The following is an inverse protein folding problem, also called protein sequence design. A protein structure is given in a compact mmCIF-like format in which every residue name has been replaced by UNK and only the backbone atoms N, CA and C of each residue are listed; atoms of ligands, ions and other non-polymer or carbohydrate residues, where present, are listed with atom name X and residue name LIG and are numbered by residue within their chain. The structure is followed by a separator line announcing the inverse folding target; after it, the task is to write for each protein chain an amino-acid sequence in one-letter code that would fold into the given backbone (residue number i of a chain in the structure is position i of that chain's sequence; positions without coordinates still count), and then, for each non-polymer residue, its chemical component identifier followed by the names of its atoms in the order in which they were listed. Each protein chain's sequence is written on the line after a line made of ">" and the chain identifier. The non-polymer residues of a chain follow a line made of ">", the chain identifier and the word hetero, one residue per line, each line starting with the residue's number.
data_IF_838736093054
#
_entry.id   IF_838736093054
#
_cell.length_a   1.000
_cell.length_b   1.000
_cell.length_c   1.000
_cell.angle_alpha   90.00
_cell.angle_beta   90.00
_cell.angle_gamma   90.00
#
_symmetry.space_group_name_H-M   'P 1'
#
loop_
_entity.id
_entity.type
_entity.pdbx_description
1 polymer ?
#
# COMPACT_ATOMS: atom_id res chain seq x y z
N UNK A 1 14.77 -11.94 -7.11
CA UNK A 1 14.02 -11.87 -8.60
C UNK A 1 14.18 -10.79 -9.07
N UNK A 2 13.83 -10.46 -10.83
CA UNK A 2 14.10 -9.82 -11.20
C UNK A 2 12.92 -8.28 -11.07
N UNK A 3 13.22 -7.50 -11.64
CA UNK A 3 12.10 -5.98 -11.77
C UNK A 3 10.73 -6.93 -12.77
N UNK A 4 10.78 -7.42 -13.42
CA UNK A 4 9.89 -7.75 -14.40
C UNK A 4 9.54 -9.17 -13.79
N UNK A 5 10.19 -10.19 -13.37
CA UNK A 5 9.46 -10.88 -12.14
C UNK A 5 8.58 -10.41 -11.21
N UNK A 6 9.18 -9.63 -10.43
CA UNK A 6 8.46 -8.67 -9.29
C UNK A 6 7.09 -8.31 -10.06
N UNK A 7 7.22 -7.24 -11.11
CA UNK A 7 5.51 -7.06 -11.59
C UNK A 7 4.99 -7.58 -11.98
N UNK A 8 5.45 -9.08 -12.58
CA UNK A 8 4.69 -10.17 -13.50
C UNK A 8 4.07 -10.73 -12.22
N UNK A 9 4.55 -10.99 -11.30
CA UNK A 9 3.97 -11.48 -9.90
C UNK A 9 2.81 -10.32 -9.34
N UNK A 10 2.39 -9.16 -9.21
CA UNK A 10 1.46 -8.41 -8.66
C UNK A 10 0.60 -7.96 -9.84
N UNK A 11 0.88 -8.17 -10.66
CA UNK A 11 0.18 -8.07 -12.22
C UNK A 11 -1.05 -9.53 -12.36
N UNK A 12 -0.15 -10.65 -11.58
CA UNK A 12 -0.72 -11.98 -11.97
C UNK A 12 -1.63 -12.02 -11.06
N UNK A 13 -1.50 -11.59 -9.72
CA UNK A 13 -2.04 -11.04 -8.33
C UNK A 13 -3.60 -10.11 -8.65
N UNK A 14 -3.22 -9.75 -9.48
CA UNK A 14 -4.34 -8.60 -9.97
C UNK A 14 -5.28 -9.14 -10.76
N UNK A 15 -4.93 -9.84 -11.53
CA UNK A 15 -5.89 -10.61 -12.38
C UNK A 15 -6.57 -12.00 -11.99
N UNK A 16 -5.77 -12.45 -10.59
CA UNK A 16 -6.66 -13.43 -10.34
C UNK A 16 -7.70 -13.21 -9.26
N UNK A 17 -7.14 -11.84 -8.95
CA UNK A 17 -8.69 -11.00 -7.86
C UNK A 17 -9.37 -10.48 -8.46
N UNK A 18 -9.24 -9.93 -9.53
CA UNK A 18 -10.27 -9.38 -11.04
C UNK A 18 -10.96 -10.76 -11.26
N UNK A 19 -10.48 -11.69 -11.84
CA UNK A 19 -11.62 -13.04 -12.29
C UNK A 19 -12.41 -13.24 -11.34
N UNK A 20 -12.04 -13.07 -9.51
CA UNK A 20 -12.99 -13.68 -8.93
C UNK A 20 -14.38 -12.53 -8.41
N UNK A 21 -13.57 -10.88 -8.09
CA UNK A 21 -13.98 -10.45 -7.56
C UNK A 21 -14.80 -8.74 -8.76
N UNK A 22 -14.56 -9.29 -9.79
CA UNK A 22 -14.53 -8.15 -10.94
C UNK A 22 -13.13 -7.46 -10.95
N UNK A 23 -12.98 -7.23 -12.72
CA UNK A 23 -11.83 -6.55 -12.77
C UNK A 23 -11.28 -4.94 -12.63
N UNK A 24 -10.29 -4.83 -12.34
CA UNK A 24 -10.12 -3.16 -12.04
C UNK A 24 -9.58 -2.91 -12.82
N UNK A 25 -10.02 -1.39 -12.93
CA UNK A 25 -10.58 -0.72 -14.56
C UNK A 25 -9.97 0.80 -13.55
N UNK A 26 -10.39 1.46 -12.84
CA UNK A 26 -9.72 2.27 -12.32
C UNK A 26 -8.68 2.68 -10.86
N UNK A 27 -7.91 3.01 -10.48
CA UNK A 27 -7.78 3.25 -9.50
C UNK A 27 -9.09 3.53 -7.90
N UNK A 28 -8.83 4.01 -6.73
CA UNK A 28 -7.54 3.40 -5.95
C UNK A 28 -7.58 1.59 -6.20
N UNK A 29 -6.36 0.88 -6.08
CA UNK A 29 -6.41 -0.69 -5.55
C UNK A 29 -7.11 -0.89 -4.22
N UNK A 30 -7.60 -1.60 -4.04
CA UNK A 30 -7.94 -2.14 -3.01
C UNK A 30 -7.61 -3.01 -2.17
N UNK A 31 -5.92 -2.67 -1.45
CA UNK A 31 -4.63 -3.65 -1.27
C UNK A 31 -5.46 -4.56 -0.27
N UNK A 32 -6.14 -3.98 1.01
CA UNK A 32 -6.41 -4.65 2.24
C UNK A 32 -7.68 -5.68 1.78
N UNK A 33 -8.48 -5.35 0.86
CA UNK A 33 -9.28 -6.48 0.27
C UNK A 33 -8.78 -7.89 -0.13
N UNK A 34 -7.49 -7.01 -1.22
CA UNK A 34 -6.63 -8.34 -1.63
C UNK A 34 -5.97 -9.29 -0.94
N UNK A 35 -5.48 -8.24 0.04
CA UNK A 35 -4.98 -8.87 1.40
C UNK A 35 -6.09 -9.88 2.18
N UNK A 36 -6.92 -9.26 2.66
CA UNK A 36 -7.90 -9.76 3.92
C UNK A 36 -9.22 -11.29 3.23
N UNK A 37 -9.64 -10.30 1.67
CA UNK A 37 -10.84 -11.32 1.31
C UNK A 37 -10.58 -12.11 0.46
N UNK A 38 -8.76 -11.98 -0.69
CA UNK A 38 -8.82 -12.80 -1.61
C UNK A 38 -7.84 -13.72 -0.88
N UNK A 39 -6.61 -12.82 -0.39
CA UNK A 39 -6.05 -13.82 0.10
C UNK A 39 -6.03 -14.82 1.51
N UNK A 40 -7.02 -14.27 1.79
CA UNK A 40 -7.42 -14.99 3.64
C UNK A 40 -6.17 -14.62 4.85
N UNK A 41 -5.73 -13.52 4.55
CA UNK A 41 -5.05 -13.08 5.62
C UNK A 41 -5.74 -12.23 6.39
N UNK A 42 -5.33 -12.04 7.70
CA UNK A 42 -6.12 -11.28 8.30
C UNK A 42 -5.13 -9.99 8.65
N UNK A 43 -6.00 -8.99 8.88
CA UNK A 43 -5.45 -7.46 8.75
C UNK A 43 -5.68 -6.51 10.08
N UNK A 44 -4.97 -6.63 10.82
CA UNK A 44 -5.35 -5.87 12.05
C UNK A 44 -4.59 -4.70 12.37
N UNK A 45 -4.80 -3.78 13.44
CA UNK A 45 -4.12 -2.63 14.43
C UNK A 45 -3.88 -2.90 15.23
N UNK A 46 -2.37 -2.79 15.54
CA UNK A 46 -1.95 -1.91 16.77
C UNK A 46 -0.52 -1.56 17.12
N UNK A 47 -0.29 -1.09 18.34
CA UNK A 47 0.78 -0.27 18.57
C UNK A 47 1.94 -1.67 18.36
N UNK A 48 2.70 -1.40 17.19
CA UNK A 48 3.92 -2.21 16.75
C UNK A 48 5.09 -2.01 17.42
N UNK A 49 5.51 -1.35 18.08
CA UNK A 49 6.33 -0.93 18.72
C UNK A 49 6.55 -1.35 20.33
N UNK A 50 4.91 -1.09 20.59
CA UNK A 50 4.86 -1.50 22.12
C UNK A 50 4.46 -3.55 21.90
N UNK A 51 4.04 -4.00 20.86
CA UNK A 51 3.91 -5.11 20.92
C UNK A 51 5.34 -6.04 21.19
N UNK A 52 5.94 -5.88 20.05
CA UNK A 52 7.54 -6.14 19.84
C UNK A 52 8.52 -5.67 20.63
N UNK A 53 8.05 -4.67 21.76
CA UNK A 53 9.12 -4.27 22.55
C UNK A 53 10.16 -3.67 21.93
N UNK A 54 10.06 -3.07 20.82
CA UNK A 54 11.49 -2.49 20.26
C UNK A 54 11.09 -0.88 19.94
N UNK A 55 12.52 -0.03 20.11
CA UNK A 55 12.24 1.33 20.11
C UNK A 55 12.88 1.55 19.02
N UNK A 56 11.48 1.59 17.66
CA UNK A 56 12.03 1.43 16.15
C UNK A 56 10.68 2.28 15.91
N UNK A 57 10.47 2.88 14.55
CA UNK A 57 9.18 3.07 13.85
C UNK A 57 9.09 1.54 13.16
N UNK A 58 7.89 0.82 13.43
CA UNK A 58 7.80 -0.78 12.07
C UNK A 58 6.33 0.27 12.30
N UNK A 59 5.83 0.13 10.84
CA UNK A 59 4.68 0.05 10.39
C UNK A 59 4.05 -0.99 9.68
N UNK A 60 4.52 -1.85 9.69
CA UNK A 60 3.74 -3.28 9.84
C UNK A 60 4.63 -4.78 9.74
N UNK A 61 4.20 -5.63 10.51
CA UNK A 61 4.54 -7.15 10.57
C UNK A 61 3.38 -8.07 10.48
N UNK A 62 4.14 -9.08 9.59
CA UNK A 62 3.55 -10.51 8.84
C UNK A 62 3.64 -11.83 9.52
N UNK A 63 2.70 -12.41 10.06
CA UNK A 63 3.01 -13.63 10.89
C UNK A 63 2.20 -15.00 9.49
N UNK A 64 3.60 -15.61 9.25
CA UNK A 64 3.27 -16.15 7.79
C UNK A 64 2.38 -17.80 8.39
N UNK A 65 2.54 -18.06 9.69
CA UNK A 65 1.44 -19.26 10.10
C UNK A 65 0.26 -19.17 10.90
N UNK A 66 0.14 -17.83 11.44
CA UNK A 66 -1.25 -17.04 11.44
C UNK A 66 -2.13 -16.85 10.44
N UNK A 67 -1.61 -16.38 9.39
CA UNK A 67 -1.96 -15.91 8.35
C UNK A 67 -2.05 -14.42 8.51
N UNK A 68 -1.78 -13.28 9.12
CA UNK A 68 -1.88 -12.41 10.14
C UNK A 68 -0.90 -11.29 9.52
N UNK A 69 -1.34 -10.02 9.36
CA UNK A 69 -0.81 -8.95 9.17
C UNK A 69 -1.27 -8.14 9.99
N UNK A 70 -0.11 -7.11 10.45
CA UNK A 70 -0.37 -6.34 12.13
C UNK A 70 -0.04 -5.04 11.43
N UNK A 71 -0.90 -3.88 11.00
CA UNK A 71 -0.44 -2.82 10.38
C UNK A 71 -0.08 -1.88 11.55
N UNK A 72 0.84 -0.42 12.14
CA UNK A 72 0.97 0.27 13.31
C UNK A 72 -0.22 1.22 13.19
N UNK A 73 -1.11 1.47 14.39
CA UNK A 73 -1.84 2.19 14.78
C UNK A 73 -2.17 3.56 14.49
N UNK A 74 -1.04 4.02 14.32
CA UNK A 74 -0.52 5.52 13.28
C UNK A 74 -0.92 5.32 11.66
N UNK A 75 -0.73 4.40 11.00
CA UNK A 75 -1.07 4.40 9.59
C UNK A 75 -3.01 3.89 9.73
N UNK A 76 -3.62 3.75 11.14
CA UNK A 76 -5.11 3.22 10.56
C UNK A 76 -6.23 4.84 10.15
N UNK A 77 -6.89 4.31 8.85
CA UNK A 77 -7.31 5.63 7.97
C UNK A 77 -8.21 5.97 8.44
N UNK A 78 -8.53 5.43 9.72
CA UNK A 78 -9.93 5.52 10.43
C UNK A 78 -9.52 7.20 11.21
N UNK A 79 -8.77 6.69 11.95
CA UNK A 79 -8.15 7.77 12.57
C UNK A 79 -6.71 8.94 12.56
N UNK A 80 -6.49 8.08 11.27
CA UNK A 80 -5.18 8.92 10.33
C UNK A 80 -5.59 9.14 8.88
N UNK A 81 -7.04 9.85 8.76
CA UNK A 81 -6.80 9.62 7.29
C UNK A 81 -5.84 10.13 6.35
N UNK A 82 -5.21 10.99 6.72
CA UNK A 82 -3.96 11.65 5.97
C UNK A 82 -3.06 10.83 5.28
N UNK A 83 -3.16 9.37 6.03
CA UNK A 83 -1.73 8.69 6.16
C UNK A 83 -2.72 7.53 5.14
N UNK A 84 -3.51 7.66 5.01
CA UNK A 84 -4.02 6.64 3.74
C UNK A 84 -3.19 5.97 2.57
N UNK A 85 -2.09 7.04 2.05
CA UNK A 85 -1.23 6.44 1.25
C UNK A 85 0.56 5.56 1.72
N UNK A 86 0.29 6.04 2.83
CA UNK A 86 1.39 5.06 3.87
C UNK A 86 0.83 3.82 4.22
N UNK A 87 -0.67 4.30 4.44
CA UNK A 87 -1.26 2.59 4.75
C UNK A 87 -1.35 1.45 3.87
N UNK A 88 -2.38 2.27 2.51
CA UNK A 88 -1.76 1.55 1.58
C UNK A 88 -0.77 0.89 0.80
N UNK A 89 0.66 1.58 1.21
CA UNK A 89 1.59 1.35 0.74
C UNK A 89 1.95 -0.06 1.86
N UNK A 90 1.80 0.02 2.59
CA UNK A 90 2.42 -0.67 3.66
C UNK A 90 1.67 -2.23 3.53
N UNK A 91 0.63 -2.26 3.47
CA UNK A 91 -0.61 -3.31 3.11
C UNK A 91 0.05 -4.10 1.67
N UNK A 92 0.73 -3.11 0.88
CA UNK A 92 1.20 -3.72 -0.43
C UNK A 92 2.40 -4.10 -0.24
N UNK A 93 3.38 -3.65 0.55
CA UNK A 93 4.15 -4.34 1.25
C UNK A 93 4.65 -5.68 1.69
N UNK A 94 3.74 -5.52 2.89
CA UNK A 94 3.39 -7.00 3.19
C UNK A 94 3.06 -8.04 2.20
N UNK A 95 2.01 -7.98 1.61
CA UNK A 95 1.31 -8.84 0.75
C UNK A 95 2.75 -9.47 -0.41
N UNK A 96 3.24 -8.28 -0.51
CA UNK A 96 4.62 -8.65 -1.41
C UNK A 96 5.52 -9.57 -0.54
N UNK A 97 5.89 -9.80 0.99
CA UNK A 97 6.53 -10.82 1.89
C UNK A 97 5.73 -12.12 1.25
N UNK A 98 4.53 -11.95 2.06
CA UNK A 98 4.03 -13.28 1.34
C UNK A 98 3.95 -13.53 -0.04
N UNK A 99 3.74 -12.99 -1.07
CA UNK A 99 3.78 -13.15 -2.78
C UNK A 99 4.83 -14.10 -2.95
N UNK A 100 6.15 -12.97 -2.99
CA UNK A 100 7.58 -13.38 -3.00
C UNK A 100 8.39 -13.75 -2.24
N UNK A 101 8.15 -14.12 -0.88
CA UNK A 101 9.40 -14.30 -0.20
C UNK A 101 8.78 -16.02 1.18
N UNK A 102 7.62 -16.26 1.09
CA UNK A 102 7.07 -16.99 2.00
C UNK A 102 7.74 -18.16 1.82
N UNK A 103 8.59 -18.60 0.87
CA UNK A 103 9.19 -20.22 0.88
C UNK A 103 10.52 -19.61 1.48
N UNK A 104 11.23 -18.39 1.39
CA UNK A 104 12.01 -17.78 1.96
C UNK A 104 12.23 -17.97 3.14
N UNK A 105 11.01 -17.12 4.00
CA UNK A 105 11.03 -17.32 5.15
C UNK A 105 10.65 -18.27 6.08
N UNK A 106 9.67 -19.05 6.03
CA UNK A 106 9.31 -20.41 5.85
C UNK A 106 11.06 -21.25 6.33
N UNK A 107 11.85 -21.18 5.75
CA UNK A 107 13.14 -22.10 5.42
C UNK A 107 14.18 -21.49 6.58
N UNK A 108 14.19 -19.89 6.33
CA UNK A 108 15.13 -19.43 7.74
C UNK A 108 14.16 -19.30 8.92
N UNK A 109 13.35 -19.18 8.92
CA UNK A 109 12.41 -19.89 10.04
C UNK A 109 13.05 -21.26 10.89
N UNK A 110 12.84 -21.96 10.15
CA UNK A 110 13.28 -23.63 10.83
C UNK A 110 14.82 -23.60 10.72
N UNK A 111 15.71 -22.83 10.79
CA UNK A 111 16.91 -22.50 11.47
C UNK A 111 17.27 -21.75 12.42
N UNK A 112 16.25 -20.30 12.76
CA UNK A 112 15.97 -19.81 13.64
C UNK A 112 15.09 -20.52 15.25
N UNK A 113 13.86 -21.42 14.88
CA UNK A 113 13.35 -21.78 15.66
C UNK A 113 13.85 -22.87 17.22
N UNK A 114 14.93 -23.25 16.84
CA UNK A 114 16.14 -23.76 18.15
C UNK A 114 15.80 -23.04 19.22
N UNK A 115 15.46 -21.72 19.21
CA UNK A 115 15.69 -20.95 20.62
C UNK A 115 14.29 -19.87 20.82
N UNK A 116 13.28 -19.86 20.07
CA UNK A 116 12.18 -18.57 20.00
C UNK A 116 10.97 -19.24 20.20
N UNK A 117 10.24 -18.62 21.05
CA UNK A 117 8.95 -19.24 21.58
C UNK A 117 7.53 -18.35 20.21
N UNK A 118 6.80 -19.19 19.74
CA UNK A 118 5.80 -18.67 18.87
C UNK A 118 5.38 -17.51 18.89
N UNK A 119 5.98 -16.44 19.22
CA UNK A 119 5.08 -14.94 19.24
C UNK A 119 5.86 -14.03 18.70
N UNK A 120 6.98 -14.18 18.07
CA UNK A 120 7.50 -12.88 17.07
C UNK A 120 7.15 -13.28 15.50
N UNK A 121 6.76 -11.97 15.16
CA UNK A 121 7.04 -11.93 13.64
C UNK A 121 7.77 -12.59 12.57
N UNK A 122 7.08 -13.06 11.62
CA UNK A 122 8.40 -14.01 10.53
C UNK A 122 9.01 -12.57 9.82
N UNK A 123 8.31 -11.36 9.76
CA UNK A 123 9.07 -9.92 9.01
C UNK A 123 8.34 -8.84 9.56
N UNK A 124 9.10 -8.32 9.47
CA UNK A 124 8.77 -6.43 10.45
C UNK A 124 9.42 -5.57 9.35
N UNK A 125 8.27 -4.33 8.85
CA UNK A 125 8.68 -3.70 8.05
C UNK A 125 9.43 -2.43 9.22
N UNK A 126 10.34 -1.53 9.25
CA UNK A 126 10.84 -1.16 9.53
C UNK A 126 10.94 0.04 8.43
N UNK A 127 11.05 1.70 8.96
CA UNK A 127 11.40 2.45 8.23
C UNK A 127 12.96 2.95 7.90
N UNK A 128 13.94 2.04 8.66
CA UNK A 128 15.22 2.08 8.56
C UNK A 128 16.10 1.29 7.50
N UNK A 129 15.68 0.17 7.06
CA UNK A 129 16.08 -1.32 6.95
C UNK A 129 15.83 -1.22 4.87
N UNK A 130 15.50 -0.13 4.57
CA UNK A 130 15.53 -0.52 2.89
C UNK A 130 16.57 -0.83 2.15
N UNK A 131 17.52 -1.53 2.99
CA UNK A 131 18.78 -2.11 2.05
C UNK A 131 18.81 -3.62 1.80
N UNK A 132 17.66 -4.43 2.90
CA UNK A 132 17.68 -5.61 2.48
C UNK A 132 16.92 -6.06 1.09
N UNK A 133 18.01 -7.36 0.36
CA UNK A 133 17.26 -7.64 -0.71
C UNK A 133 15.88 -8.08 -0.50
N UNK A 134 15.19 -8.50 -0.27
CA UNK A 134 13.94 -8.99 0.07
C UNK A 134 12.76 -7.58 0.30
N UNK A 135 13.48 -6.72 1.51
CA UNK A 135 12.35 -5.35 1.59
C UNK A 135 12.29 -4.52 0.23
N UNK A 136 13.71 -4.42 -0.59
CA UNK A 136 13.28 -3.83 -2.11
C UNK A 136 12.91 -4.11 -2.49
N UNK A 137 12.59 -6.11 -2.83
CA UNK A 137 11.47 -6.53 -3.35
C UNK A 137 9.97 -6.12 -3.16
N UNK A 138 9.68 -6.56 -2.15
CA UNK A 138 8.50 -5.72 -1.30
C UNK A 138 8.13 -4.62 -1.52
N UNK A 139 8.62 -3.44 -1.38
CA UNK A 139 8.80 -1.90 -1.89
C UNK A 139 8.24 -1.89 -3.36
N UNK A 140 9.01 -2.32 -4.62
CA UNK A 140 8.96 -2.56 -5.39
C UNK A 140 7.69 -3.42 -5.88
N UNK A 141 7.37 -4.75 -5.43
CA UNK A 141 5.96 -5.11 -5.57
C UNK A 141 4.77 -4.40 -5.42
N UNK A 142 4.63 -3.71 -3.79
CA UNK A 142 4.09 -2.51 -3.63
C UNK A 142 3.87 -1.89 -4.83
N UNK A 143 4.55 -1.05 -5.11
CA UNK A 143 5.04 -0.13 -6.06
C UNK A 143 3.96 -0.63 -7.53
N UNK A 144 4.32 -1.93 -7.76
CA UNK A 144 3.43 -2.46 -9.11
C UNK A 144 1.92 -2.96 -8.81
N UNK A 145 2.00 -3.41 -7.61
CA UNK A 145 0.09 -3.49 -7.35
C UNK A 145 -0.71 -2.16 -7.35
N UNK A 146 -0.09 -1.57 -6.17
CA UNK A 146 -0.84 -0.20 -5.81
C UNK A 146 -1.04 0.59 -7.78
N UNK A 147 0.10 0.91 -8.16
CA UNK A 147 0.22 1.15 -9.45
C UNK A 147 0.25 0.69 -10.39
N UNK A 148 -0.24 -0.19 -11.23
CA UNK A 148 -0.59 -1.05 -12.54
C UNK A 148 -0.60 0.05 -13.64
N UNK A 149 0.25 -0.33 -14.13
CA UNK A 149 0.69 0.43 -15.82
C UNK A 149 -0.15 0.81 -16.62
N UNK A 150 -1.25 -0.45 -16.80
CA UNK A 150 -2.13 -0.44 -17.65
C UNK A 150 -3.04 0.36 -17.13
N UNK A 151 -3.96 0.10 -15.39
CA UNK A 151 -4.89 1.18 -15.03
C UNK A 151 -4.25 2.38 -14.89
N UNK A 152 -3.25 2.52 -14.50
CA UNK A 152 -3.27 3.92 -14.10
C UNK A 152 -2.56 5.25 -15.72
N UNK A 153 -2.50 4.64 -16.45
CA UNK A 153 -2.63 4.93 -18.27
C UNK A 153 -3.83 5.25 -18.71
N UNK A 154 -4.45 4.00 -18.45
CA UNK A 154 -5.77 4.38 -18.89
C UNK A 154 -6.98 5.34 -17.83
N UNK A 155 -6.69 5.67 -17.05
CA UNK A 155 -7.00 6.21 -16.18
C UNK A 155 -6.61 8.07 -16.23
N UNK A 156 -5.57 7.68 -16.64
CA UNK A 156 -4.63 8.92 -16.86
C UNK A 156 -5.06 10.00 -18.49
N UNK A 157 -5.20 8.67 -18.98
CA UNK A 157 -5.77 8.97 -20.68
C UNK A 157 -7.38 9.47 -20.71
N UNK A 158 -8.10 9.30 -19.80
CA UNK A 158 -9.30 9.36 -19.48
C UNK A 158 -9.24 10.54 -18.88
N UNK A 159 -8.99 11.28 -18.47
CA UNK A 159 -8.75 12.63 -17.40
C UNK A 159 -7.78 13.82 -18.08
N UNK A 160 -6.62 13.16 -18.74
CA UNK A 160 -6.22 13.95 -19.62
C UNK A 160 -6.60 14.11 -20.87
N UNK A 161 -7.38 15.33 -21.23
CA UNK A 161 -8.11 15.28 -22.54
C UNK A 161 -6.55 15.94 -23.59
N UNK A 162 -5.56 15.17 -23.55
CA UNK A 162 -4.32 14.90 -24.10
C UNK A 162 -3.36 14.00 -24.35
N UNK A 163 -2.88 12.96 -24.98
CA UNK A 163 -2.15 12.04 -25.16
C UNK A 163 -0.52 12.38 -25.19
N UNK A 164 -0.55 13.75 -24.59
CA UNK A 164 0.91 14.15 -25.06
C UNK A 164 1.61 14.18 -23.48
N UNK A 165 2.87 14.52 -23.33
CA UNK A 165 3.70 14.92 -22.35
C UNK A 165 3.53 16.00 -21.89
N UNK A 166 2.94 15.87 -20.39
CA UNK A 166 2.27 17.12 -19.56
C UNK A 166 3.72 17.27 -18.82
N UNK A 167 3.79 19.00 -18.21
CA UNK A 167 5.29 19.74 -18.10
C UNK A 167 5.03 19.86 -16.48
N UNK A 168 5.93 19.56 -15.37
CA UNK A 168 5.60 19.95 -14.31
C UNK A 168 4.99 21.64 -14.31
N UNK A 169 5.22 22.51 -15.13
CA UNK A 169 4.33 23.60 -14.93
C UNK A 169 2.92 23.71 -15.41
N UNK A 170 2.88 22.35 -16.35
CA UNK A 170 1.12 22.36 -16.83
C UNK A 170 0.49 21.95 -15.49
N UNK A 171 1.22 21.10 -15.10
CA UNK A 171 0.31 20.32 -13.53
C UNK A 171 0.10 21.11 -11.95
N UNK A 172 1.36 22.11 -12.50
CA UNK A 172 1.38 23.32 -11.31
C UNK A 172 -0.01 24.09 -11.51
N UNK A 173 -0.37 24.56 -12.92
CA UNK A 173 -1.22 25.59 -13.37
C UNK A 173 -2.14 24.92 -13.19
N UNK A 174 -2.41 23.47 -13.41
CA UNK A 174 -3.92 23.19 -13.18
C UNK A 174 -3.97 22.61 -11.34
N UNK A 175 -2.99 22.62 -10.71
CA UNK A 175 -3.45 22.27 -9.48
C UNK A 175 -3.69 23.94 -8.63
N UNK A 176 -3.30 25.03 -9.18
CA UNK A 176 -3.00 26.31 -8.81
C UNK A 176 -4.60 26.88 -9.61
N UNK A 177 -5.10 26.19 -10.55
CA UNK A 177 -6.91 26.60 -10.79
C UNK A 177 -7.67 26.09 -10.03
N UNK A 178 -7.57 24.56 -9.73
CA UNK A 178 -8.23 23.87 -9.00
C UNK A 178 -9.04 24.65 -7.53
N UNK A 179 -7.03 24.52 -6.96
CA UNK A 179 -7.31 25.37 -5.52
C UNK A 179 -8.21 26.69 -5.16
N UNK A 180 -7.77 27.50 -6.62
CA UNK A 180 -8.53 28.62 -6.61
C UNK A 180 -10.05 28.63 -6.69
N UNK A 181 -10.29 27.97 -7.50
CA UNK A 181 -11.72 27.53 -7.79
C UNK A 181 -12.49 27.00 -6.36
N UNK A 182 -11.53 25.89 -6.05
CA UNK A 182 -11.98 25.47 -4.21
C UNK A 182 -12.44 26.76 -3.16
N UNK A 183 -11.29 27.81 -3.41
CA UNK A 183 -11.54 28.83 -2.52
C UNK A 183 -12.23 29.50 -2.47
N UNK A 184 -12.71 29.79 -3.99
CA UNK A 184 -14.05 30.57 -4.48
C UNK A 184 -14.61 30.33 -3.91
N UNK A 185 -15.14 28.65 -4.14
CA UNK A 185 -16.58 28.26 -3.66
C UNK A 185 -16.73 28.30 -1.88
N UNK A 186 -15.77 28.22 -1.14
CA UNK A 186 -15.43 28.44 -0.06
C UNK A 186 -15.76 30.06 0.58
N UNK A 187 -15.42 31.03 -0.18
CA UNK A 187 -15.92 32.19 0.10
C UNK A 187 -17.39 32.26 -0.27
N UNK A 188 -17.87 32.50 -1.30
CA UNK A 188 -19.02 32.23 -1.96
C UNK A 188 -20.22 31.32 -0.99
N UNK A 189 -20.01 30.70 0.13
CA UNK A 189 -20.38 29.49 0.57
C UNK A 189 -20.98 30.18 1.85
N UNK A 190 -19.64 31.46 2.52
CA UNK A 190 -19.86 32.08 3.96
C UNK A 190 -20.36 33.42 3.55
N UNK A 191 -20.05 33.60 2.23
CA UNK A 191 -21.28 34.91 2.07
C UNK A 191 -22.51 34.67 1.79
N UNK A 192 -23.18 33.99 1.24
CA UNK A 192 -24.23 33.09 1.20
C UNK A 192 -24.95 32.92 2.64
N UNK A 193 -24.03 32.34 3.47
CA UNK A 193 -24.70 32.33 5.15
C UNK A 193 -24.76 33.61 6.18
N UNK A 194 -24.04 34.65 5.71
CA UNK A 194 -24.40 35.68 6.49
C UNK A 194 -25.71 36.98 5.71
N UNK A 195 -26.16 36.28 4.77
CA UNK A 195 -27.26 36.92 3.97
C UNK A 195 -28.69 36.60 4.60
N UNK A 196 -28.54 36.18 5.46
CA UNK A 196 -30.16 35.60 6.35
C UNK A 196 -30.60 36.39 7.48
#
# INVERSE_FOLDING_TARGET
>A
MTREQIEGEAHHLLHAYGEKYGHLTTPPIPADEILNTYLKVSLDFDDLPRLLRVDADIFGATWLERKQVIIDQSLDPTNHPEMIGRYNFTVGHETGHLQLHRAYLEKNRDQQELFTVDQSPTVVCRSSQAKERIEWQADFFSSCLLMPKAIINAHWRSRSNCCGQITLAEIKARQDRFNSDRNKRKTSLTLSAFAV
#
